data_IF_000681717968
#
_entry.id   IF_000681717968
#
_cell.length_a   1.000
_cell.length_b   1.000
_cell.length_c   1.000
_cell.angle_alpha   90.00
_cell.angle_beta   90.00
_cell.angle_gamma   90.00
#
_symmetry.space_group_name_H-M   'P 1'
#
loop_
_entity.id
_entity.type
_entity.pdbx_description
1 polymer ?
#
# COMPACT_ATOMS: atom_id res chain seq x y z
N UNK A 1 -21.73 -14.18 28.18
CA UNK A 1 -20.77 -13.88 29.32
C UNK A 1 -19.03 -13.82 28.75
N UNK A 2 -19.03 -12.06 28.80
CA UNK A 2 -18.16 -11.69 28.47
C UNK A 2 -16.78 -11.61 29.14
N UNK A 3 -15.90 -12.65 28.94
CA UNK A 3 -14.45 -12.36 30.13
C UNK A 3 -13.41 -11.12 29.52
N UNK A 4 -13.14 -10.60 30.38
CA UNK A 4 -12.06 -9.98 30.48
C UNK A 4 -10.82 -10.06 30.90
N UNK A 5 -10.58 -9.65 29.38
CA UNK A 5 -8.49 -10.01 28.78
C UNK A 5 -8.05 -9.03 29.22
N UNK A 6 -6.84 -9.70 30.59
CA UNK A 6 -5.85 -8.82 31.24
C UNK A 6 -4.74 -8.77 30.50
N UNK A 7 -4.27 -7.33 30.48
CA UNK A 7 -3.23 -6.80 29.49
C UNK A 7 -1.84 -7.28 30.16
N UNK A 8 -1.15 -8.89 30.18
CA UNK A 8 0.34 -9.32 30.40
C UNK A 8 0.64 -10.36 30.19
N UNK A 9 1.15 -10.63 28.95
CA UNK A 9 1.51 -11.89 28.61
C UNK A 9 0.62 -13.24 28.44
N UNK A 10 -0.61 -13.50 27.71
CA UNK A 10 -1.06 -14.50 27.53
C UNK A 10 -0.67 -14.45 25.73
N UNK A 11 -0.45 -15.33 25.48
CA UNK A 11 0.17 -15.79 24.31
C UNK A 11 -1.55 -16.68 24.29
N UNK A 12 -2.14 -17.00 22.74
CA UNK A 12 -3.14 -17.21 22.25
C UNK A 12 -3.30 -18.87 22.98
N UNK A 13 -4.48 -18.64 24.00
CA UNK A 13 -4.28 -20.19 24.73
C UNK A 13 -5.21 -21.13 24.67
N UNK A 14 -6.08 -20.64 23.59
CA UNK A 14 -7.02 -21.36 22.88
C UNK A 14 -7.22 -21.96 21.37
N UNK A 15 -6.03 -22.43 21.57
CA UNK A 15 -5.49 -23.53 20.72
C UNK A 15 -4.92 -24.50 20.77
N UNK A 16 -4.98 -25.60 21.53
CA UNK A 16 -4.31 -26.63 22.12
C UNK A 16 -3.46 -27.48 21.26
N UNK A 17 -2.15 -27.17 21.92
CA UNK A 17 -1.07 -28.45 21.13
C UNK A 17 -0.54 -28.10 20.18
N UNK A 18 -0.17 -26.98 19.80
CA UNK A 18 0.73 -26.77 18.79
C UNK A 18 1.86 -25.91 19.28
N UNK A 19 2.73 -26.48 19.59
CA UNK A 19 4.01 -25.85 19.81
C UNK A 19 4.60 -24.64 18.89
N UNK A 20 4.42 -23.61 18.97
CA UNK A 20 4.64 -22.05 18.52
C UNK A 20 6.20 -21.88 18.67
N UNK A 21 7.27 -22.99 17.64
CA UNK A 21 8.59 -21.95 17.74
C UNK A 21 8.63 -20.48 17.09
N UNK A 22 9.02 -19.25 17.93
CA UNK A 22 9.33 -18.63 16.98
C UNK A 22 10.82 -18.43 16.36
N UNK A 23 10.45 -18.40 15.04
CA UNK A 23 11.93 -18.56 14.17
C UNK A 23 12.66 -17.37 14.06
N UNK A 24 12.31 -16.38 14.23
CA UNK A 24 13.12 -15.08 13.95
C UNK A 24 11.89 -13.91 13.97
N UNK A 25 12.59 -12.54 14.01
CA UNK A 25 12.07 -10.72 14.67
C UNK A 25 12.34 -10.70 12.91
N UNK A 26 11.32 -10.04 12.49
CA UNK A 26 11.22 -9.62 11.17
C UNK A 26 11.00 -8.24 10.89
N UNK A 27 10.86 -7.37 11.90
CA UNK A 27 10.60 -6.03 11.75
C UNK A 27 10.92 -5.77 13.04
N UNK A 28 11.10 -3.60 12.74
CA UNK A 28 11.63 -2.80 13.39
C UNK A 28 10.77 -2.95 14.76
N UNK A 29 11.14 -2.34 15.92
CA UNK A 29 10.32 -2.64 17.21
C UNK A 29 9.58 -1.49 17.03
N UNK A 30 8.37 -0.88 17.66
CA UNK A 30 7.29 -0.03 17.88
C UNK A 30 6.32 -0.49 19.00
N UNK A 31 5.43 0.68 19.39
CA UNK A 31 4.52 0.07 20.55
C UNK A 31 5.38 -0.73 21.38
N UNK A 32 6.45 -0.06 22.47
CA UNK A 32 7.01 -1.03 23.44
C UNK A 32 7.69 -1.80 22.89
N UNK A 33 8.49 -1.99 21.94
CA UNK A 33 9.60 -3.44 21.72
C UNK A 33 8.60 -4.23 21.00
N UNK A 34 6.99 -3.99 20.40
CA UNK A 34 6.82 -5.20 19.72
C UNK A 34 7.14 -4.70 18.24
N UNK A 35 7.01 -6.61 17.49
CA UNK A 35 7.64 -6.65 16.33
C UNK A 35 6.80 -7.60 15.98
N UNK A 36 6.87 -7.65 14.26
CA UNK A 36 6.29 -8.93 13.40
C UNK A 36 7.18 -10.03 13.92
N UNK A 37 6.78 -11.24 14.26
CA UNK A 37 7.33 -12.83 14.51
C UNK A 37 6.80 -13.29 13.06
N UNK A 38 7.94 -14.19 12.85
CA UNK A 38 7.81 -15.65 12.04
C UNK A 38 7.40 -16.51 12.86
N UNK A 39 6.58 -17.30 12.72
CA UNK A 39 6.22 -18.36 13.35
C UNK A 39 6.08 -19.47 12.61
N UNK A 40 6.48 -20.92 12.88
CA UNK A 40 5.74 -22.15 12.17
C UNK A 40 4.55 -22.67 12.80
N UNK A 41 3.70 -22.86 12.28
CA UNK A 41 2.40 -23.40 13.12
C UNK A 41 2.03 -24.76 12.06
N UNK A 42 2.74 -25.96 12.46
CA UNK A 42 2.66 -27.17 12.07
C UNK A 42 2.98 -27.44 10.31
N UNK A 43 4.10 -26.83 10.30
CA UNK A 43 4.80 -26.69 8.81
C UNK A 43 4.40 -25.78 7.86
N UNK A 44 3.51 -24.85 8.62
CA UNK A 44 3.40 -23.60 7.58
C UNK A 44 3.72 -22.33 8.26
N UNK A 45 4.37 -21.24 7.56
CA UNK A 45 5.54 -20.47 8.18
C UNK A 45 4.00 -19.29 7.76
N UNK A 46 4.19 -18.58 8.65
CA UNK A 46 3.12 -17.36 9.32
C UNK A 46 3.38 -16.08 9.65
N UNK A 47 3.32 -14.60 9.94
CA UNK A 47 3.53 -13.70 10.36
C UNK A 47 2.68 -13.36 11.55
N UNK A 48 2.68 -13.68 12.81
CA UNK A 48 2.24 -12.59 14.19
C UNK A 48 2.23 -11.03 13.75
N UNK A 49 1.38 -10.41 13.32
CA UNK A 49 1.76 -9.26 13.50
C UNK A 49 0.76 -8.54 14.73
N UNK A 50 1.54 -7.63 15.55
CA UNK A 50 1.03 -7.29 16.98
C UNK A 50 0.46 -5.77 16.24
N UNK A 51 -0.30 -5.26 15.85
CA UNK A 51 -0.99 -4.94 14.80
C UNK A 51 -2.29 -5.31 13.72
N UNK A 52 -3.14 -4.57 13.32
CA UNK A 52 -4.50 -4.81 12.89
C UNK A 52 -4.09 -4.98 11.71
N UNK A 53 -4.72 -6.52 11.15
CA UNK A 53 -4.22 -7.00 9.49
C UNK A 53 -5.40 -6.75 8.83
N UNK A 54 -6.65 -5.69 9.00
CA UNK A 54 -7.84 -5.44 8.46
C UNK A 54 -7.40 -4.90 7.33
N UNK A 55 -6.22 -4.04 6.94
CA UNK A 55 -5.94 -2.97 5.51
C UNK A 55 -5.47 -4.52 4.75
N UNK A 56 -4.76 -4.74 5.32
CA UNK A 56 -4.12 -6.19 4.36
C UNK A 56 -5.21 -6.75 3.86
N UNK A 57 -6.41 -7.37 4.93
CA UNK A 57 -7.41 -8.20 4.14
C UNK A 57 -7.94 -7.89 3.27
N UNK A 58 -8.91 -6.54 3.36
CA UNK A 58 -9.62 -5.69 2.72
C UNK A 58 -9.03 -5.48 1.34
N UNK A 59 -7.67 -4.82 1.42
CA UNK A 59 -7.09 -4.44 -0.11
C UNK A 59 -6.61 -6.22 -0.89
N UNK A 60 -5.93 -6.91 0.30
CA UNK A 60 -5.52 -8.02 -0.66
C UNK A 60 -5.81 -9.34 -0.13
N UNK A 61 -6.72 -9.39 0.68
CA UNK A 61 -6.98 -10.84 0.93
C UNK A 61 -7.70 -12.11 -0.02
N UNK A 62 -7.49 -12.95 -0.23
CA UNK A 62 -8.32 -13.32 -0.67
C UNK A 62 -9.54 -13.25 -0.86
N UNK A 63 -10.19 -13.70 0.21
CA UNK A 63 -11.25 -13.62 1.01
C UNK A 63 -12.31 -12.06 1.17
N UNK A 64 -11.39 -11.33 0.45
CA UNK A 64 -11.49 -9.69 0.56
C UNK A 64 -13.12 -9.51 0.15
N UNK A 65 -13.77 -8.58 0.85
CA UNK A 65 -15.22 -8.27 0.58
C UNK A 65 -15.34 -7.40 -1.35
N UNK A 66 -14.52 -6.65 -1.35
CA UNK A 66 -14.16 -6.10 -2.59
C UNK A 66 -13.52 -6.82 -4.03
N UNK A 67 -13.27 -7.61 -3.42
CA UNK A 67 -12.35 -8.81 -4.76
C UNK A 67 -13.47 -8.75 -5.56
N UNK A 68 -14.90 -9.80 -5.41
CA UNK A 68 -16.26 -9.81 -6.39
C UNK A 68 -15.55 -8.44 -7.10
N UNK A 69 -15.91 -6.89 -7.50
CA UNK A 69 -15.48 -5.97 -8.27
C UNK A 69 -14.03 -6.50 -9.30
N UNK A 70 -13.44 -7.06 -8.85
CA UNK A 70 -12.03 -7.12 -10.06
C UNK A 70 -12.27 -8.83 -10.87
N UNK A 71 -13.45 -9.36 -10.62
CA UNK A 71 -13.56 -10.62 -11.61
C UNK A 71 -13.99 -10.52 -12.96
N UNK A 72 -13.03 -9.44 -13.22
CA UNK A 72 -13.07 -9.14 -14.90
C UNK A 72 -11.84 -9.81 -15.23
N UNK A 73 -11.91 -10.40 -16.91
CA UNK A 73 -10.35 -10.91 -17.64
C UNK A 73 -9.54 -8.87 -17.46
N UNK A 74 -8.43 -9.42 -17.39
CA UNK A 74 -7.18 -8.24 -17.81
C UNK A 74 -7.30 -7.76 -19.37
N UNK A 75 -6.96 -6.68 -19.38
CA UNK A 75 -6.69 -6.41 -20.87
C UNK A 75 -5.93 -6.61 -22.01
N UNK A 76 -5.13 -7.83 -21.32
CA UNK A 76 -4.58 -9.02 -22.54
C UNK A 76 -5.02 -9.63 -23.65
N UNK A 77 -4.84 -9.36 -24.64
CA UNK A 77 -4.78 -10.53 -25.61
C UNK A 77 -4.33 -12.03 -25.14
N UNK A 78 -5.49 -12.81 -25.08
CA UNK A 78 -5.72 -14.08 -24.73
C UNK A 78 -5.73 -14.71 -23.37
N UNK A 79 -5.66 -12.99 -22.51
CA UNK A 79 -5.14 -13.76 -21.15
C UNK A 79 -6.85 -14.60 -20.90
N UNK A 80 -7.08 -15.35 -19.92
CA UNK A 80 -8.06 -15.57 -18.90
C UNK A 80 -7.85 -14.99 -17.73
N UNK A 81 -6.75 -14.53 -17.54
CA UNK A 81 -6.21 -13.89 -15.59
C UNK A 81 -7.48 -12.65 -15.58
N UNK A 82 -8.25 -12.87 -14.19
CA UNK A 82 -8.90 -11.66 -13.62
C UNK A 82 -7.87 -10.83 -13.16
N UNK A 83 -8.79 -9.64 -12.68
CA UNK A 83 -7.76 -8.35 -12.02
C UNK A 83 -8.04 -9.28 -10.34
N UNK A 84 -8.44 -9.89 -10.09
CA UNK A 84 -8.64 -10.41 -8.60
C UNK A 84 -7.04 -11.31 -8.51
N UNK A 85 -6.97 -12.10 -9.53
CA UNK A 85 -6.17 -13.09 -9.42
C UNK A 85 -4.48 -12.34 -9.77
N UNK A 86 -4.59 -11.01 -9.80
CA UNK A 86 -3.23 -10.59 -9.67
C UNK A 86 -2.76 -9.69 -8.15
N UNK A 87 -3.43 -9.59 -7.37
CA UNK A 87 -3.23 -8.90 -5.93
C UNK A 87 -3.98 -9.59 -4.98
N UNK A 88 -5.12 -10.10 -5.09
CA UNK A 88 -5.63 -11.11 -4.27
C UNK A 88 -5.23 -12.16 -3.72
N UNK A 89 -4.15 -12.56 -2.85
CA UNK A 89 -3.64 -13.61 -2.50
C UNK A 89 -3.27 -13.83 -0.99
N UNK A 90 -3.44 -12.68 0.10
CA UNK A 90 -3.09 -12.69 1.35
C UNK A 90 -4.37 -13.77 2.06
N UNK A 91 -3.82 -14.46 2.79
CA UNK A 91 -4.60 -15.94 3.82
C UNK A 91 -4.17 -15.55 5.08
N UNK A 92 -5.33 -15.36 5.98
CA UNK A 92 -5.56 -15.31 6.92
C UNK A 92 -5.89 -15.85 8.37
N UNK A 93 -5.40 -16.34 9.45
CA UNK A 93 -5.45 -17.13 10.23
C UNK A 93 -6.37 -16.67 11.60
N UNK A 94 -6.58 -15.31 11.89
CA UNK A 94 -7.28 -14.69 12.91
C UNK A 94 -8.53 -13.99 12.55
N UNK A 95 -9.31 -13.46 13.36
CA UNK A 95 -9.82 -12.74 13.45
C UNK A 95 -9.30 -10.84 12.58
N UNK A 96 -9.65 -10.92 11.28
CA UNK A 96 -9.06 -9.48 10.74
C UNK A 96 -9.46 -8.04 11.71
N UNK A 97 -10.55 -7.77 12.66
CA UNK A 97 -11.03 -6.77 13.16
C UNK A 97 -10.11 -6.54 14.67
N UNK A 98 -9.24 -7.92 14.74
CA UNK A 98 -9.07 -7.63 16.31
C UNK A 98 -7.75 -6.68 16.51
N UNK A 99 -7.94 -5.64 17.22
CA UNK A 99 -6.92 -4.12 17.21
C UNK A 99 -5.88 -4.99 18.05
N UNK A 100 -5.63 -5.77 18.51
CA UNK A 100 -4.59 -6.02 19.15
C UNK A 100 -3.51 -6.87 18.39
N UNK A 101 -3.52 -7.37 17.07
CA UNK A 101 -2.97 -8.47 16.55
C UNK A 101 -3.53 -9.47 15.19
N UNK A 102 -2.95 -9.98 14.69
CA UNK A 102 -3.45 -10.97 13.38
C UNK A 102 -2.45 -11.58 12.92
N UNK A 103 -2.85 -12.90 12.33
CA UNK A 103 -1.79 -13.81 11.84
C UNK A 103 -1.99 -14.03 10.19
N UNK A 104 -1.14 -13.62 9.44
CA UNK A 104 -1.36 -13.46 8.10
C UNK A 104 -0.31 -14.95 7.77
N UNK A 105 -0.16 -15.71 6.63
CA UNK A 105 0.50 -16.85 6.13
C UNK A 105 1.69 -16.15 5.16
N UNK A 106 2.78 -16.97 5.43
CA UNK A 106 3.75 -16.39 4.80
C UNK A 106 3.61 -16.87 3.28
N UNK A 107 3.77 -15.78 2.33
CA UNK A 107 3.83 -15.85 1.01
C UNK A 107 4.96 -16.07 0.19
N UNK A 108 5.68 -17.31 -0.04
CA UNK A 108 6.68 -17.56 -0.73
C UNK A 108 6.82 -16.54 -1.89
N UNK A 109 7.45 -15.78 -1.81
CA UNK A 109 8.24 -14.79 -3.07
C UNK A 109 8.99 -16.01 -4.24
N UNK A 110 8.74 -15.42 -5.47
CA UNK A 110 9.79 -15.54 -6.55
C UNK A 110 11.67 -14.77 -6.16
N UNK A 111 12.37 -15.78 -6.28
CA UNK A 111 13.54 -15.00 -6.12
C UNK A 111 13.98 -14.24 -7.18
N UNK A 112 14.68 -13.29 -6.52
CA UNK A 112 14.81 -11.77 -7.52
C UNK A 112 15.98 -12.13 -8.58
N UNK A 113 17.08 -12.93 -8.24
CA UNK A 113 17.74 -13.39 -9.23
C UNK A 113 17.07 -14.15 -10.24
N UNK A 114 15.68 -14.88 -10.53
CA UNK A 114 15.77 -15.95 -11.41
C UNK A 114 14.87 -15.81 -12.19
N UNK A 115 14.45 -15.14 -12.98
CA UNK A 115 13.53 -14.17 -13.88
C UNK A 115 13.62 -12.58 -14.01
N UNK A 116 13.39 -12.50 -15.52
CA UNK A 116 13.69 -11.42 -16.12
C UNK A 116 11.99 -11.12 -16.19
N UNK A 117 11.39 -9.93 -15.81
CA UNK A 117 9.89 -9.28 -15.98
C UNK A 117 8.72 -9.75 -17.24
N UNK A 118 8.28 -10.43 -16.53
CA UNK A 118 6.80 -10.47 -17.83
C UNK A 118 6.40 -9.40 -18.81
N UNK A 119 5.49 -9.83 -19.73
CA UNK A 119 4.66 -9.02 -20.04
C UNK A 119 3.48 -8.47 -18.79
N UNK A 120 3.08 -9.42 -18.56
CA UNK A 120 2.12 -9.98 -17.30
C UNK A 120 2.79 -8.99 -15.95
N UNK A 121 4.09 -9.07 -15.66
CA UNK A 121 4.70 -8.55 -14.67
C UNK A 121 4.62 -7.06 -14.63
N UNK A 122 5.12 -6.35 -15.85
CA UNK A 122 4.52 -5.08 -16.06
C UNK A 122 3.08 -4.30 -16.10
N UNK A 123 2.47 -5.05 -16.67
CA UNK A 123 1.03 -5.06 -16.51
C UNK A 123 0.28 -4.65 -15.17
N UNK A 124 0.70 -5.85 -14.32
CA UNK A 124 0.40 -5.67 -12.96
C UNK A 124 0.74 -4.80 -12.11
N UNK A 125 2.29 -4.56 -12.36
CA UNK A 125 2.69 -3.36 -11.50
C UNK A 125 2.00 -2.08 -12.47
N UNK A 126 1.60 -1.84 -13.32
CA UNK A 126 0.61 -0.87 -13.70
C UNK A 126 -0.62 -0.82 -13.04
N UNK A 127 -1.42 -1.72 -12.87
CA UNK A 127 -2.62 -2.03 -12.05
C UNK A 127 -2.29 -1.86 -10.51
N UNK A 128 -0.83 -2.30 -9.89
CA UNK A 128 -1.07 -2.26 -9.00
C UNK A 128 -1.08 -0.66 -8.10
N UNK A 129 -0.07 -0.18 -9.30
CA UNK A 129 0.17 1.90 -8.93
C UNK A 129 -1.19 2.56 -9.10
N UNK A 130 -1.94 1.62 -10.17
CA UNK A 130 -3.43 3.11 -10.19
C UNK A 130 -4.16 2.50 -8.49
N UNK A 131 -4.24 0.48 -8.78
CA UNK A 131 -5.21 0.56 -7.20
C UNK A 131 -4.52 1.18 -6.20
N UNK A 132 -3.81 1.03 -6.06
CA UNK A 132 -2.71 1.90 -4.63
C UNK A 132 -2.82 3.23 -4.25
N UNK A 133 -3.37 4.16 -5.50
CA UNK A 133 -2.93 5.70 -5.88
C UNK A 133 -4.50 6.11 -5.83
N UNK A 134 -5.55 4.64 -6.02
CA UNK A 134 -7.20 5.32 -5.81
C UNK A 134 -7.33 5.08 -4.46
N UNK A 135 -7.17 3.88 -4.00
CA UNK A 135 -7.39 3.61 -2.66
C UNK A 135 -6.10 4.13 -1.67
N UNK A 136 -5.29 4.79 -2.06
CA UNK A 136 -4.69 5.96 -0.85
C UNK A 136 -3.68 5.03 0.17
N UNK A 137 -3.27 3.77 -0.45
CA UNK A 137 -2.51 2.76 0.41
C UNK A 137 -0.82 3.31 0.11
N UNK A 138 -0.22 3.84 1.29
CA UNK A 138 1.01 3.85 1.21
C UNK A 138 1.92 2.81 1.53
N UNK A 139 3.43 3.79 1.67
CA UNK A 139 4.40 2.80 2.12
C UNK A 139 4.64 1.36 1.38
N UNK A 140 4.23 0.90 0.01
CA UNK A 140 4.56 -0.16 -0.32
C UNK A 140 5.70 -0.10 -1.28
N UNK A 141 7.01 0.42 -0.60
CA UNK A 141 8.46 -0.43 -0.68
C UNK A 141 8.87 -1.34 -0.79
N UNK A 142 10.53 -1.67 -1.16
CA UNK A 142 10.78 -2.76 -1.75
C UNK A 142 10.38 -4.47 -0.49
N UNK A 143 10.77 -3.76 0.23
CA UNK A 143 10.52 -4.63 1.55
C UNK A 143 8.90 -5.14 2.09
N UNK A 144 7.82 -4.54 1.78
CA UNK A 144 6.47 -4.39 1.19
C UNK A 144 5.81 -5.25 0.96
N UNK A 145 6.48 -5.56 0.02
CA UNK A 145 6.37 -6.07 -1.44
C UNK A 145 6.75 -7.39 -1.60
N UNK A 146 6.06 -8.39 -2.27
CA UNK A 146 6.71 -9.76 -2.53
C UNK A 146 5.94 -9.82 -4.00
N UNK A 147 7.38 -10.40 -5.13
CA UNK A 147 7.31 -11.04 -6.27
C UNK A 147 6.50 -12.31 -6.25
N UNK A 148 4.85 -12.35 -6.34
CA UNK A 148 4.61 -13.57 -6.91
C UNK A 148 3.78 -14.06 -8.19
N UNK A 149 4.55 -14.91 -8.82
CA UNK A 149 4.05 -15.80 -9.75
C UNK A 149 4.36 -14.54 -10.75
N UNK A 150 2.90 -13.72 -11.58
CA UNK A 150 3.16 -12.97 -12.27
C UNK A 150 2.81 -11.03 -12.06
N UNK A 151 2.53 -11.13 -10.55
CA UNK A 151 2.78 -9.82 -10.17
C UNK A 151 3.46 -9.73 -8.85
N UNK A 152 3.68 -8.22 -8.07
CA UNK A 152 3.51 -8.05 -6.98
C UNK A 152 2.72 -7.50 -6.18
N UNK A 153 2.79 -8.41 -4.38
CA UNK A 153 1.49 -8.44 -3.92
C UNK A 153 2.57 -7.76 -2.48
N UNK A 154 1.44 -6.33 -1.86
CA UNK A 154 1.51 -5.86 -0.72
C UNK A 154 1.44 -7.33 0.36
N UNK A 155 2.25 -6.82 1.32
CA UNK A 155 2.49 -8.20 2.34
C UNK A 155 2.54 -7.15 3.88
N UNK A 156 2.51 -6.10 3.88
CA UNK A 156 2.70 -5.19 4.48
C UNK A 156 1.75 -3.78 4.54
N UNK A 157 0.57 -3.58 4.86
CA UNK A 157 -0.52 -2.41 4.35
C UNK A 157 -1.07 -1.92 5.73
N UNK A 158 -0.59 -0.81 6.59
CA UNK A 158 -0.98 0.10 7.74
C UNK A 158 -1.90 0.90 7.18
N UNK A 159 -1.05 1.70 6.09
CA UNK A 159 -1.59 2.77 5.56
C UNK A 159 -2.55 3.14 4.08
N UNK A 160 -3.65 3.38 4.77
CA UNK A 160 -5.08 3.46 3.69
C UNK A 160 -5.51 4.56 3.78
N UNK A 161 -6.84 4.48 2.73
CA UNK A 161 -7.23 5.50 2.74
C UNK A 161 -6.74 7.19 2.64
N UNK A 162 -5.76 6.66 2.23
CA UNK A 162 -5.56 8.30 2.02
C UNK A 162 -5.56 9.31 0.53
N UNK A 163 -6.31 10.62 0.22
CA UNK A 163 -5.99 11.07 -0.66
C UNK A 163 -4.61 11.71 -1.12
N UNK A 164 -4.10 10.89 -1.70
CA UNK A 164 -2.99 11.06 -2.90
C UNK A 164 -3.43 12.02 -3.44
N UNK A 165 -2.11 13.21 -3.79
CA UNK A 165 -1.90 13.76 -4.48
C UNK A 165 -1.36 13.49 -6.31
N UNK A 166 -0.48 12.48 -5.81
CA UNK A 166 0.55 11.81 -7.03
C UNK A 166 0.59 10.25 -6.76
N UNK A 167 1.00 9.57 -7.78
CA UNK A 167 1.12 8.27 -7.59
C UNK A 167 2.25 7.64 -7.23
N UNK A 168 3.11 8.30 -7.01
CA UNK A 168 4.74 8.36 -6.92
C UNK A 168 4.38 7.99 -4.84
N UNK A 169 3.49 8.84 -4.40
CA UNK A 169 3.53 8.70 -3.19
C UNK A 169 2.60 7.59 -2.48
N UNK A 170 2.36 6.65 -3.55
CA UNK A 170 2.47 5.04 -2.74
C UNK A 170 4.28 4.17 -2.49
N UNK A 171 5.20 4.67 -3.28
CA UNK A 171 6.86 4.35 -2.97
C UNK A 171 6.50 3.16 -3.81
N UNK A 172 6.07 3.02 -4.53
CA UNK A 172 6.07 1.68 -5.93
C UNK A 172 7.31 2.50 -6.59
N UNK A 173 7.65 3.27 -6.88
CA UNK A 173 8.61 3.95 -7.84
C UNK A 173 8.96 5.79 -6.75
N UNK A 174 10.27 6.11 -7.45
CA UNK A 174 10.44 6.94 -6.62
C UNK A 174 9.76 8.46 -6.82
N UNK A 175 9.37 9.02 -5.71
CA UNK A 175 8.73 10.31 -5.44
C UNK A 175 10.12 10.80 -5.41
N UNK A 176 10.07 12.85 -5.99
CA UNK A 176 10.82 13.68 -6.10
C UNK A 176 11.52 14.04 -4.78
N UNK A 177 12.06 14.47 -4.34
CA UNK A 177 12.81 15.15 -3.33
C UNK A 177 12.74 13.54 -1.71
N UNK A 178 12.31 12.28 -2.14
CA UNK A 178 12.46 11.39 -0.89
C UNK A 178 13.60 11.01 -0.67
N UNK A 179 13.92 10.76 0.61
CA UNK A 179 15.05 9.80 1.06
C UNK A 179 15.22 8.62 1.05
N UNK A 180 13.94 8.03 0.50
CA UNK A 180 13.80 6.47 0.28
C UNK A 180 14.54 6.06 -0.93
N UNK A 181 15.14 5.21 -1.11
CA UNK A 181 16.25 4.31 -1.90
C UNK A 181 15.51 2.88 -1.74
N UNK A 182 14.65 2.59 -1.83
CA UNK A 182 13.92 1.86 -1.93
C UNK A 182 12.55 1.66 -2.55
N UNK A 183 12.02 1.13 -3.95
CA UNK A 183 10.67 1.22 -4.23
C UNK A 183 10.51 0.00 -4.82
N UNK A 184 9.06 -0.35 -5.07
CA UNK A 184 8.52 -1.25 -5.59
C UNK A 184 9.12 -1.77 -6.78
N UNK A 185 9.34 -0.91 -7.55
CA UNK A 185 10.05 -1.53 -9.33
C UNK A 185 11.11 -1.94 -8.67
N UNK A 186 12.13 -2.15 -7.64
CA UNK A 186 13.15 -2.73 -7.68
C UNK A 186 13.15 -3.95 -7.37
N UNK A 187 11.60 -4.52 -7.42
CA UNK A 187 11.40 -5.94 -7.83
C UNK A 187 11.38 -6.51 -9.12
N UNK A 188 11.64 -5.52 -9.95
CA UNK A 188 11.73 -5.84 -11.19
C UNK A 188 12.24 -5.34 -12.13
N UNK A 189 12.94 -4.39 -11.99
CA UNK A 189 14.00 -3.80 -12.46
C UNK A 189 15.42 -3.16 -11.58
N UNK A 190 16.81 -3.48 -11.53
CA UNK A 190 17.77 -3.03 -10.77
C UNK A 190 17.87 -1.29 -10.84
N UNK A 191 17.60 -0.64 -12.41
CA UNK A 191 17.22 0.74 -12.72
C UNK A 191 16.15 0.82 -12.93
N UNK A 192 15.26 2.04 -12.76
CA UNK A 192 13.77 2.29 -13.12
C UNK A 192 14.73 3.41 -14.26
N UNK A 193 15.96 3.94 -14.88
CA UNK A 193 16.50 3.99 -16.35
C UNK A 193 16.70 3.03 -17.35
N UNK A 194 16.33 1.84 -17.02
CA UNK A 194 16.56 0.85 -17.98
C UNK A 194 15.06 0.23 -18.48
N UNK A 195 14.10 1.07 -18.21
CA UNK A 195 12.74 0.69 -18.57
C UNK A 195 13.14 0.93 -19.76
N UNK A 196 12.48 -0.37 -20.71
CA UNK A 196 11.76 0.15 -22.08
C UNK A 196 10.58 0.58 -22.61
N UNK A 197 10.45 1.15 -23.79
CA UNK A 197 8.68 1.71 -24.23
C UNK A 197 7.59 0.54 -24.17
N UNK A 198 7.91 -0.41 -24.52
CA UNK A 198 7.34 -2.05 -24.13
C UNK A 198 6.70 -2.22 -22.88
N UNK A 199 7.52 -2.12 -21.90
CA UNK A 199 7.37 -2.23 -20.45
C UNK A 199 6.42 -1.02 -19.94
N UNK A 200 6.94 0.37 -20.51
CA UNK A 200 5.85 1.26 -19.95
C UNK A 200 4.89 1.22 -20.42
N UNK A 201 4.29 1.04 -22.10
CA UNK A 201 3.24 0.79 -22.36
C UNK A 201 2.47 -0.42 -21.68
N UNK A 202 2.65 -1.26 -21.05
CA UNK A 202 2.11 -2.11 -20.38
C UNK A 202 2.05 -1.43 -19.18
N UNK A 203 2.62 -0.88 -18.54
CA UNK A 203 2.18 0.19 -16.98
C UNK A 203 1.15 0.94 -17.25
N UNK A 204 1.06 1.42 -18.23
CA UNK A 204 0.03 2.71 -18.58
C UNK A 204 -1.36 2.00 -19.21
N UNK A 205 -1.15 0.58 -19.52
CA UNK A 205 -2.69 -0.09 -19.97
C UNK A 205 -3.07 -0.60 -18.70
N UNK A 206 -1.82 -1.18 -17.77
CA UNK A 206 -2.59 -1.56 -16.74
C UNK A 206 -2.83 -0.91 -15.63
N UNK A 207 -2.77 0.47 -15.54
CA UNK A 207 -2.57 1.67 -14.96
C UNK A 207 -4.13 2.18 -15.34
N UNK A 208 -4.40 2.01 -16.67
CA UNK A 208 -5.64 2.54 -17.56
C UNK A 208 -7.18 1.37 -17.30
N UNK A 209 -6.58 0.39 -17.35
CA UNK A 209 -7.90 -0.73 -17.03
C UNK A 209 -8.26 -0.74 -15.71
N UNK A 210 -7.30 -0.85 -14.64
CA UNK A 210 -7.64 -0.91 -13.29
C UNK A 210 -8.53 0.49 -13.07
N UNK A 211 -8.21 1.62 -13.47
CA UNK A 211 -8.85 2.71 -13.00
C UNK A 211 -10.61 2.60 -13.60
N UNK A 212 -10.56 2.01 -14.87
CA UNK A 212 -12.05 2.15 -15.94
C UNK A 212 -12.69 1.18 -15.03
N UNK A 213 -12.37 -0.53 -14.45
CA UNK A 213 -12.61 -0.96 -13.66
C UNK A 213 -13.24 -0.33 -12.86
N UNK A 214 -12.60 0.23 -11.74
CA UNK A 214 -12.91 0.93 -10.43
C UNK A 214 -14.24 1.96 -10.45
N UNK A 215 -13.92 2.65 -12.08
CA UNK A 215 -14.93 3.77 -12.05
C UNK A 215 -16.51 3.27 -12.66
N UNK A 216 -16.00 1.94 -12.99
CA UNK A 216 -17.54 0.78 -13.56
C UNK A 216 -18.04 0.33 -12.80
N UNK A 217 -17.40 0.09 -11.72
CA UNK A 217 -17.72 -0.89 -10.09
C UNK A 217 -18.33 0.17 -8.87
N UNK A 218 -17.88 1.57 -9.30
CA UNK A 218 -17.72 2.53 -8.15
C UNK A 218 -18.91 2.60 -7.09
N UNK A 219 -20.08 1.95 -7.46
CA UNK A 219 -21.17 2.37 -6.43
C UNK A 219 -21.21 1.26 -5.71
N UNK A 220 -20.87 -0.09 -6.35
CA UNK A 220 -20.82 -1.37 -5.54
C UNK A 220 -19.83 -1.49 -4.57
N UNK A 221 -18.39 -0.82 -5.13
CA UNK A 221 -17.27 -0.63 -4.03
C UNK A 221 -17.40 0.29 -3.19
N UNK A 222 -18.13 1.31 -3.06
CA UNK A 222 -18.78 2.76 -2.03
C UNK A 222 -19.28 1.32 -1.47
N UNK A 223 -20.11 1.27 -1.54
CA UNK A 223 -21.72 0.33 -0.80
C UNK A 223 -20.75 -0.97 0.54
N UNK A 224 -19.79 -1.55 -0.58
CA UNK A 224 -19.40 -3.09 -0.02
C UNK A 224 -18.07 -2.38 1.19
N UNK A 225 -17.37 -0.98 0.81
CA UNK A 225 -16.07 -0.59 2.04
C UNK A 225 -17.23 0.02 3.05
N UNK A 226 -18.32 1.18 2.76
CA UNK A 226 -18.71 1.25 3.88
C UNK A 226 -19.27 0.17 4.60
N UNK A 227 -19.93 -0.47 4.29
CA UNK A 227 -20.34 -2.07 5.21
C UNK A 227 -18.93 -3.03 5.62
N UNK A 228 -18.16 -3.25 5.07
CA UNK A 228 -17.04 -3.51 5.54
C UNK A 228 -15.85 -2.26 6.78
N UNK A 229 -16.13 -1.32 6.54
CA UNK A 229 -15.85 -0.30 7.28
C UNK A 229 -16.02 0.13 8.73
N UNK A 230 -17.41 -0.14 8.95
CA UNK A 230 -18.47 0.09 9.93
C UNK A 230 -17.76 -0.29 11.31
N UNK A 231 -17.50 -2.47 11.23
CA UNK A 231 -16.66 -2.79 12.43
C UNK A 231 -14.98 -2.19 12.52
N UNK A 232 -14.35 -1.74 11.82
CA UNK A 232 -13.33 -1.28 11.24
C UNK A 232 -13.26 0.02 11.90
N UNK A 233 -13.91 1.41 12.16
CA UNK A 233 -14.17 2.00 12.67
C UNK A 233 -12.84 2.83 13.93
N UNK A 234 -12.77 1.74 14.98
CA UNK A 234 -11.49 1.77 15.68
C UNK A 234 -10.34 1.42 15.19
N UNK A 235 -10.24 0.50 14.28
CA UNK A 235 -8.88 -0.09 14.19
C UNK A 235 -7.80 1.95 13.66
N UNK A 236 -6.79 1.03 13.89
CA UNK A 236 -6.16 2.04 13.70
C UNK A 236 -5.46 2.06 11.93
N UNK A 237 -5.27 3.49 11.05
CA UNK A 237 -4.62 3.53 9.94
C UNK A 237 -3.29 4.18 10.57
N UNK A 238 -2.16 3.58 10.11
CA UNK A 238 -0.91 4.47 10.66
C UNK A 238 -0.55 5.58 9.92
N UNK A 239 -0.34 6.60 10.34
CA UNK A 239 0.47 8.03 9.66
C UNK A 239 1.96 8.03 9.74
N UNK A 240 2.63 7.97 8.37
CA UNK A 240 3.96 7.91 8.41
C UNK A 240 4.12 9.24 8.24
N UNK A 241 5.33 10.17 9.37
CA UNK A 241 5.47 10.96 8.91
C UNK A 241 7.12 11.39 8.24
N UNK A 242 7.92 10.50 8.90
CA UNK A 242 9.35 10.48 8.65
C UNK A 242 9.41 9.01 8.06
N UNK A 243 10.96 8.62 7.32
CA UNK A 243 11.16 7.77 6.89
C UNK A 243 11.90 6.88 8.06
N UNK A 244 11.36 5.51 8.02
CA UNK A 244 12.03 4.60 9.41
C UNK A 244 13.70 4.55 9.14
N UNK A 245 14.26 5.05 8.68
CA UNK A 245 15.85 4.96 8.32
C UNK A 245 16.16 6.20 9.21
N UNK A 246 15.42 7.35 9.36
CA UNK A 246 15.85 8.67 10.20
C UNK A 246 15.83 8.47 11.53
N UNK A 247 14.12 7.45 12.30
CA UNK A 247 14.30 7.05 13.21
C UNK A 247 15.15 6.34 13.49
N UNK A 248 15.86 5.27 13.10
CA UNK A 248 16.76 4.28 13.57
C UNK A 248 17.98 4.36 13.62
N UNK A 249 18.24 5.60 13.18
CA UNK A 249 19.74 6.80 13.35
C UNK A 249 19.31 7.05 14.51
N UNK A 250 18.74 7.40 14.78
CA UNK A 250 18.14 8.23 16.44
C UNK A 250 18.35 7.04 17.33
N UNK A 251 17.71 6.21 17.21
CA UNK A 251 17.90 4.94 18.04
C UNK A 251 19.24 4.48 18.03
N UNK A 252 20.09 4.68 17.51
CA UNK A 252 21.95 4.10 17.39
C UNK A 252 22.59 5.27 17.95
N UNK A 253 21.81 6.49 18.19
CA UNK A 253 22.35 7.70 19.17
C UNK A 253 22.96 8.99 18.22
N UNK A 254 22.51 8.34 16.69
CA UNK A 254 22.85 9.55 16.30
C UNK A 254 21.49 10.31 16.11
N UNK A 255 21.98 11.88 16.18
CA UNK A 255 20.82 12.44 16.41
C UNK A 255 20.93 13.23 15.10
N UNK A 256 20.17 13.44 14.30
CA UNK A 256 19.73 14.36 12.90
C UNK A 256 20.18 15.63 12.75
N UNK A 257 20.87 16.61 12.55
CA UNK A 257 21.45 18.14 12.47
C UNK A 257 19.34 18.41 12.19
N UNK A 258 19.09 19.76 12.81
CA UNK A 258 18.16 20.59 12.33
C UNK A 258 16.53 19.26 12.13
N UNK A 259 16.23 18.18 12.68
CA UNK A 259 14.92 17.34 12.75
C UNK A 259 14.45 18.41 13.89
N UNK A 260 13.40 18.99 13.64
CA UNK A 260 11.79 19.32 14.90
C UNK A 260 11.14 18.00 15.02
N UNK A 261 11.16 17.42 16.37
CA UNK A 261 10.46 16.05 16.58
C UNK A 261 9.41 17.26 17.54
N UNK A 262 8.19 16.32 17.50
CA UNK A 262 6.96 16.53 17.80
C UNK A 262 7.55 16.32 19.99
N UNK A 263 6.63 15.92 20.88
CA UNK A 263 7.06 15.34 22.03
C UNK A 263 6.87 13.88 21.79
N UNK A 264 5.42 13.27 21.15
CA UNK A 264 5.34 12.08 21.52
C UNK A 264 6.30 11.18 20.23
N UNK A 265 7.12 12.13 19.60
CA UNK A 265 8.15 11.12 19.11
C UNK A 265 9.07 11.02 19.61
N UNK A 266 9.58 12.04 20.15
CA UNK A 266 10.88 11.92 21.51
C UNK A 266 10.15 11.06 22.28
N UNK A 267 9.14 10.54 23.12
CA UNK A 267 8.68 9.97 24.10
C UNK A 267 9.17 8.18 23.62
N UNK A 268 9.05 8.24 21.97
CA UNK A 268 8.86 7.08 21.70
C UNK A 268 9.95 6.17 21.59
N UNK A 269 11.07 7.54 21.10
CA UNK A 269 12.29 7.40 20.53
C UNK A 269 12.92 7.06 21.80
N UNK A 270 12.67 7.88 22.76
CA UNK A 270 13.14 7.77 24.07
C UNK A 270 13.11 6.01 24.60
N UNK A 271 11.95 5.03 24.46
CA UNK A 271 12.20 3.88 24.63
C UNK A 271 12.65 3.04 23.43
N UNK A 272 13.19 3.53 22.51
CA UNK A 272 13.68 2.68 21.21
C UNK A 272 13.01 1.88 20.28
N UNK A 273 11.77 2.83 20.52
CA UNK A 273 10.51 2.53 19.45
C UNK A 273 10.63 3.21 18.33
N UNK A 274 10.44 2.57 16.88
CA UNK A 274 10.15 3.82 15.70
C UNK A 274 8.63 4.25 16.12
N UNK A 275 8.79 5.67 16.44
CA UNK A 275 7.38 6.10 16.26
C UNK A 275 6.19 5.67 15.65
N UNK A 276 4.76 5.46 15.79
CA UNK A 276 3.96 4.81 15.31
C UNK A 276 2.92 6.18 16.25
N UNK A 277 2.47 6.70 14.80
CA UNK A 277 1.02 7.37 15.02
C UNK A 277 -0.39 6.89 14.15
N UNK A 278 -0.90 6.79 14.72
CA UNK A 278 -2.48 6.83 13.91
C UNK A 278 -3.73 7.18 14.21
N UNK A 279 -4.31 7.25 12.55
CA UNK A 279 -5.86 7.74 13.16
C UNK A 279 -6.60 7.10 12.74
N UNK A 280 -8.18 7.36 13.38
CA UNK A 280 -8.89 6.27 12.80
C UNK A 280 -10.09 6.31 11.53
N UNK A 281 -10.97 5.81 11.15
CA UNK A 281 -11.85 6.25 10.21
C UNK A 281 -13.11 7.49 11.25
N UNK A 282 -13.18 8.11 10.22
CA UNK A 282 -13.84 9.49 10.26
C UNK A 282 -13.51 10.33 11.46
N UNK A 283 -12.27 10.14 12.13
CA UNK A 283 -11.58 11.08 13.21
C UNK A 283 -10.58 11.81 12.62
N UNK A 284 -10.83 12.75 12.75
CA UNK A 284 -9.53 14.35 12.55
C UNK A 284 -8.44 13.94 13.85
N UNK A 285 -8.40 13.66 14.57
CA UNK A 285 -7.09 13.00 15.65
C UNK A 285 -6.30 12.42 15.16
N UNK A 286 -5.52 12.64 14.97
CA UNK A 286 -3.65 12.25 15.38
C UNK A 286 -3.95 11.02 16.64
N UNK A 287 -3.22 10.06 17.01
CA UNK A 287 -3.07 9.06 17.93
C UNK A 287 -2.09 8.58 17.90
N UNK A 288 -1.39 8.17 19.43
CA UNK A 288 -0.19 7.32 19.50
C UNK A 288 -0.36 6.69 20.51
N UNK A 289 0.87 5.50 20.99
CA UNK A 289 0.38 4.85 22.01
C UNK A 289 1.15 5.42 23.32
N UNK A 290 0.80 6.34 24.24
CA UNK A 290 1.25 6.37 25.57
C UNK A 290 1.85 5.52 26.51
N UNK A 291 1.06 4.17 26.47
CA UNK A 291 1.63 3.38 27.28
C UNK A 291 0.77 2.40 26.07
N UNK A 292 1.23 1.16 27.27
CA UNK A 292 0.63 -0.79 26.45
C UNK A 292 -0.16 -0.71 25.76
N UNK A 293 -1.67 -0.39 26.76
CA UNK A 293 -2.86 -0.02 26.31
C UNK A 293 -3.62 1.38 26.20
N UNK A 294 -3.01 2.28 26.27
CA UNK A 294 -3.50 3.71 26.34
C UNK A 294 -3.39 4.12 25.44
N UNK A 295 -4.27 4.55 24.46
CA UNK A 295 -3.85 5.86 23.13
C UNK A 295 -4.20 6.78 23.92
N UNK A 296 -3.29 8.04 22.76
CA UNK A 296 -3.31 9.58 23.79
C UNK A 296 -3.64 10.50 22.55
N UNK A 297 -4.49 11.04 22.23
CA UNK A 297 -5.01 12.41 20.98
C UNK A 297 -3.49 12.95 20.94
N UNK A 298 -3.42 13.39 19.75
CA UNK A 298 -1.74 14.76 19.91
C UNK A 298 -2.80 15.75 19.62
N UNK A 299 -2.51 16.82 20.62
CA UNK A 299 -3.04 18.35 20.53
C UNK A 299 -2.07 19.27 19.83
N UNK A 300 -2.52 18.75 17.94
CA UNK A 300 -1.77 19.17 17.14
C UNK A 300 -2.67 19.50 15.92
N UNK A 301 -2.73 20.43 15.13
CA UNK A 301 -3.41 21.32 13.87
C UNK A 301 -2.70 19.77 12.44
N UNK A 302 -2.04 19.11 12.61
CA UNK A 302 -1.24 18.61 11.67
C UNK A 302 -1.99 17.84 10.45
N UNK A 303 -2.45 18.44 9.92
CA UNK A 303 -3.48 18.12 8.46
C UNK A 303 -2.66 17.20 7.73
N UNK A 304 -1.54 16.67 7.85
CA UNK A 304 -0.93 15.40 6.69
C UNK A 304 -1.95 14.55 7.27
N UNK A 305 -1.92 13.83 5.19
CA UNK A 305 -2.51 12.48 5.48
C UNK A 305 -3.78 12.33 6.17
N UNK A 306 -4.62 13.25 5.82
CA UNK A 306 -6.29 12.93 6.04
C UNK A 306 -7.13 11.82 5.38
N UNK A 307 -7.35 10.63 6.33
CA UNK A 307 -8.27 9.57 5.53
C UNK A 307 -9.44 9.88 5.05
N UNK A 308 -9.58 9.62 3.82
CA UNK A 308 -10.68 10.15 3.24
C UNK A 308 -11.72 8.81 3.21
N UNK A 309 -13.35 9.41 3.78
CA UNK A 309 -14.15 8.14 3.10
C UNK A 309 -14.42 7.68 1.72
N UNK A 310 -14.80 6.15 1.28
CA UNK A 310 -15.04 5.53 0.22
C UNK A 310 -15.40 6.43 -0.81
N UNK A 311 -16.58 7.45 -0.63
CA UNK A 311 -17.18 7.92 -1.51
C UNK A 311 -16.42 9.71 -1.65
N UNK A 312 -16.13 9.93 -1.21
CA UNK A 312 -14.33 10.85 -1.74
C UNK A 312 -13.47 10.31 -2.60
N UNK A 313 -13.00 9.62 -2.32
CA UNK A 313 -12.22 8.66 -2.71
C UNK A 313 -12.30 8.36 -4.40
N UNK A 314 -13.78 7.79 -4.29
CA UNK A 314 -14.02 7.26 -5.26
C UNK A 314 -15.28 8.00 -6.02
N UNK A 315 -15.01 9.03 -5.86
CA UNK A 315 -15.92 10.37 -6.16
C UNK A 315 -15.48 10.30 -8.10
N UNK A 316 -16.46 10.56 -9.07
CA UNK A 316 -16.72 10.38 -10.32
C UNK A 316 -15.28 11.52 -10.44
N UNK A 317 -15.46 12.95 -10.03
CA UNK A 317 -14.55 14.01 -9.82
C UNK A 317 -13.10 13.56 -10.07
N UNK A 318 -13.04 12.78 -8.59
CA UNK A 318 -11.82 12.41 -8.50
C UNK A 318 -10.77 11.21 -9.07
N UNK A 319 -11.95 10.28 -9.38
CA UNK A 319 -11.38 9.00 -10.40
C UNK A 319 -10.93 9.73 -11.84
N UNK A 320 -11.61 10.45 -12.29
CA UNK A 320 -12.04 10.27 -13.93
C UNK A 320 -11.47 12.13 -14.10
N UNK A 321 -11.75 13.13 -13.44
CA UNK A 321 -10.80 14.43 -13.82
C UNK A 321 -9.95 14.45 -13.24
N UNK A 322 -9.45 13.75 -11.99
CA UNK A 322 -8.11 14.19 -11.46
C UNK A 322 -6.90 12.78 -11.44
N UNK A 323 -7.31 11.66 -10.53
CA UNK A 323 -6.40 10.29 -10.58
C UNK A 323 -6.04 10.02 -11.50
N UNK A 324 -6.72 9.89 -12.56
CA UNK A 324 -6.59 9.10 -14.26
C UNK A 324 -5.55 9.91 -14.78
N UNK A 325 -5.89 10.98 -15.27
CA UNK A 325 -5.13 11.68 -16.15
C UNK A 325 -3.92 12.58 -15.10
N UNK A 326 -3.95 12.74 -13.93
CA UNK A 326 -2.78 12.73 -13.12
C UNK A 326 -1.98 11.77 -13.16
N UNK A 327 -2.62 10.67 -12.79
CA UNK A 327 -1.39 9.45 -13.05
C UNK A 327 -0.90 8.88 -13.80
N UNK A 328 -1.49 9.06 -15.00
CA UNK A 328 -1.19 9.07 -16.70
C UNK A 328 0.26 9.80 -16.98
N UNK A 329 -0.49 10.78 -16.74
CA UNK A 329 0.77 12.13 -17.18
C UNK A 329 2.16 11.89 -16.09
N UNK A 330 1.79 11.62 -14.67
CA UNK A 330 3.18 11.46 -14.08
C UNK A 330 3.87 10.23 -14.14
N UNK A 331 3.13 9.15 -14.28
CA UNK A 331 3.62 7.94 -14.81
C UNK A 331 4.68 8.32 -16.14
N UNK A 332 4.21 8.45 -16.97
CA UNK A 332 4.84 9.23 -18.34
C UNK A 332 6.01 9.83 -18.14
N UNK A 333 5.51 10.98 -16.90
CA UNK A 333 6.81 11.93 -16.78
C UNK A 333 8.01 11.35 -15.97
N UNK A 334 7.76 10.67 -15.10
CA UNK A 334 8.46 9.56 -14.15
C UNK A 334 9.21 8.46 -14.45
N UNK A 335 8.91 7.63 -15.19
CA UNK A 335 9.00 6.52 -16.21
C UNK A 335 9.83 6.33 -17.56
N UNK A 336 9.21 7.34 -18.19
CA UNK A 336 9.32 7.45 -19.69
C UNK A 336 10.80 6.88 -20.15
N UNK A 337 11.09 6.40 -21.08
CA UNK A 337 12.45 6.51 -21.45
C UNK A 337 13.19 8.38 -21.81
N UNK A 338 14.47 8.46 -21.68
CA UNK A 338 14.35 9.90 -22.45
C UNK A 338 14.57 9.91 -23.81
N UNK A 339 14.05 10.79 -24.45
CA UNK A 339 13.67 11.42 -25.64
C UNK A 339 12.40 10.44 -26.64
N UNK A 340 11.91 9.63 -25.36
CA UNK A 340 10.55 8.76 -26.35
C UNK A 340 9.40 9.63 -26.87
N UNK A 341 8.84 9.76 -27.83
CA UNK A 341 7.96 10.30 -28.60
C UNK A 341 7.16 9.39 -29.52
N UNK A 342 6.17 9.41 -29.51
CA UNK A 342 5.15 8.91 -29.49
C UNK A 342 3.70 8.68 -29.40
N UNK A 343 2.57 7.89 -29.83
CA UNK A 343 1.12 7.80 -29.08
C UNK A 343 0.91 6.47 -28.78
N UNK A 344 0.22 6.32 -27.73
CA UNK A 344 -0.38 5.40 -26.89
C UNK A 344 -1.92 5.26 -27.37
N UNK A 345 -2.48 4.37 -27.67
CA UNK A 345 -4.26 4.16 -27.82
C UNK A 345 -4.98 3.17 -26.80
N UNK A 346 -5.75 3.46 -25.98
CA UNK A 346 -6.59 3.08 -25.56
C UNK A 346 -7.88 3.06 -25.24
N UNK A 347 -8.75 1.99 -26.17
CA UNK A 347 -10.34 2.49 -26.28
C UNK A 347 -10.32 3.79 -26.83
N UNK A 348 -11.11 4.46 -26.04
CA UNK A 348 -11.49 6.03 -25.91
C UNK A 348 -10.23 6.80 -25.61
N UNK A 349 -9.50 6.41 -25.01
CA UNK A 349 -8.10 7.12 -24.61
C UNK A 349 -7.29 7.33 -25.28
N UNK A 350 -6.52 8.57 -25.66
CA UNK A 350 -4.88 8.37 -26.29
C UNK A 350 -4.13 9.57 -25.11
N UNK A 351 -3.00 9.03 -25.44
CA UNK A 351 -1.75 9.72 -24.84
C UNK A 351 -0.83 10.11 -26.10
N UNK A 352 -0.53 10.92 -26.19
CA UNK A 352 0.41 11.72 -26.98
C UNK A 352 1.93 12.32 -26.34
N UNK A 353 2.64 11.67 -26.36
CA UNK A 353 4.25 11.88 -26.03
C UNK A 353 5.27 12.75 -27.07
N UNK A 354 5.06 14.17 -26.95
CA UNK A 354 5.74 14.76 -27.66
C UNK A 354 7.13 15.17 -26.79
N UNK A 355 8.24 15.70 -27.25
CA UNK A 355 9.72 16.23 -26.75
C UNK A 355 9.46 16.88 -25.64
N UNK A 356 8.15 18.00 -25.75
CA UNK A 356 8.54 19.23 -24.15
C UNK A 356 7.00 18.51 -23.83
N UNK A 357 5.98 17.69 -23.95
CA UNK A 357 4.62 17.70 -24.04
C UNK A 357 4.37 16.50 -23.55
N UNK A 358 3.40 15.92 -22.84
CA UNK A 358 2.91 14.89 -22.81
C UNK A 358 1.01 15.16 -22.68
N UNK A 359 0.30 14.73 -23.82
CA UNK A 359 -1.14 14.99 -23.51
C UNK A 359 -1.98 13.88 -23.10
N UNK A 360 -3.03 13.76 -22.78
CA UNK A 360 -3.79 13.00 -22.18
C UNK A 360 -5.37 13.36 -22.63
N UNK A 361 -5.78 12.61 -23.65
CA UNK A 361 -7.59 12.94 -24.64
C UNK A 361 -7.88 11.77 -23.64
N UNK A 362 -9.48 12.03 -22.96
CA UNK A 362 -10.19 10.54 -23.25
C UNK A 362 -11.51 11.11 -23.33
N UNK A 363 -12.77 10.72 -23.33
CA UNK A 363 -14.17 10.57 -23.25
C UNK A 363 -14.40 12.31 -22.60
N UNK A 364 -13.31 12.37 -21.36
CA UNK A 364 -14.14 13.51 -20.64
C UNK A 364 -13.24 14.65 -20.80
N UNK A 365 -11.88 15.01 -21.68
CA UNK A 365 -11.50 16.26 -22.15
C UNK A 365 -10.31 15.75 -22.60
N UNK A 366 -9.28 16.96 -22.56
CA UNK A 366 -7.91 16.87 -22.92
C UNK A 366 -7.47 17.57 -21.92
N UNK A 367 -6.29 16.70 -21.46
CA UNK A 367 -5.16 16.58 -20.08
C UNK A 367 -3.84 17.41 -20.89
N UNK A 368 -2.71 18.14 -20.18
CA UNK A 368 -1.48 17.89 -20.61
C UNK A 368 -0.50 18.69 -19.60
N UNK A 369 0.78 18.18 -19.91
CA UNK A 369 1.64 18.09 -18.90
C UNK A 369 3.05 18.26 -19.57
N UNK A 370 3.55 19.62 -19.40
CA UNK A 370 4.96 19.39 -19.36
C UNK A 370 6.02 18.45 -19.18
N UNK A 371 7.08 18.40 -20.37
CA UNK A 371 8.06 17.10 -19.72
C UNK A 371 8.87 18.07 -18.54
N UNK A 372 9.39 17.97 -17.76
CA UNK A 372 10.31 18.21 -16.64
C UNK A 372 11.76 18.04 -17.27
#
# INVERSE_FOLDING_TARGET
MFMKLNSKANRVENSRDIPVECSQYVSDPHNFGQRVERVDFGGEASYVKPRPIFWEYLFFGEESPVSQFFDKPIGLRDSKIEFKELFFRLQFMSDVYLPSGGVVKEIRGLDKAATSPSTLDWYSYGALIGYSYIFGIHDLHLENLKRVGTGLLPIDVETALIDFKLPCETLLYPMPGSTHTKYGVHLLVSSINTLQADALELILKGYIDICELIVDSKDGLIKTLDTALEPATKLPIRMIFRNTKEYLTWIKGGVPQDIVVMVEELAQLKRGDVPYFFRKISSNNLYWYSEVSQVTPIVTSIKKGMICEPNVLLSYAKLVKSKLPTGVLHICQKLMPNNFTGNFQFRDSKIECRKNRITYTNTYGVFAAKRS
#
